data_IF_773429074597
#
_entry.id   IF_773429074597
#
_cell.length_a   1.000
_cell.length_b   1.000
_cell.length_c   1.000
_cell.angle_alpha   90.00
_cell.angle_beta   90.00
_cell.angle_gamma   90.00
#
_symmetry.space_group_name_H-M   'P 1'
#
loop_
_entity.id
_entity.type
_entity.pdbx_description
1 polymer ?
#
# COMPACT_ATOMS: atom_id res chain seq x y z
N UNK A 1 39.72 -53.60 12.74
CA UNK A 1 40.44 -52.37 11.90
C UNK A 1 38.82 -51.23 11.99
N UNK A 2 38.80 -50.27 13.18
CA UNK A 2 37.86 -49.71 13.24
C UNK A 2 37.64 -48.56 11.66
N UNK A 3 36.94 -48.11 11.29
CA UNK A 3 37.20 -47.12 10.37
C UNK A 3 37.15 -46.03 10.71
N UNK A 4 38.32 -44.86 10.29
CA UNK A 4 38.71 -43.58 11.01
C UNK A 4 37.29 -42.70 10.04
N UNK A 5 37.08 -42.73 9.10
CA UNK A 5 36.36 -41.78 8.21
C UNK A 5 35.08 -41.26 9.30
N UNK A 6 34.93 -42.08 9.96
CA UNK A 6 32.68 -41.69 11.03
C UNK A 6 32.72 -40.59 11.91
N UNK A 7 34.48 -41.24 12.82
CA UNK A 7 34.89 -39.89 13.71
C UNK A 7 34.86 -38.79 13.44
N UNK A 8 35.60 -38.53 11.78
CA UNK A 8 36.08 -37.35 11.76
C UNK A 8 34.82 -36.51 10.96
N UNK A 9 33.56 -37.41 10.63
CA UNK A 9 32.12 -36.60 10.19
C UNK A 9 31.91 -36.06 11.46
N UNK A 10 31.75 -37.09 12.23
CA UNK A 10 30.87 -36.85 13.82
C UNK A 10 31.66 -35.19 14.69
N UNK A 11 32.65 -35.18 14.63
CA UNK A 11 33.41 -34.06 15.29
C UNK A 11 32.56 -32.64 14.27
N UNK A 12 33.30 -33.04 12.57
CA UNK A 12 32.65 -32.08 11.68
C UNK A 12 31.30 -31.30 12.37
N UNK A 13 30.20 -32.51 12.08
CA UNK A 13 29.04 -31.86 12.70
C UNK A 13 28.78 -31.33 14.03
N UNK A 14 29.56 -31.73 14.87
CA UNK A 14 29.32 -31.09 16.16
C UNK A 14 29.89 -29.93 16.54
N UNK A 15 30.81 -29.60 15.77
CA UNK A 15 31.66 -28.36 15.83
C UNK A 15 30.40 -27.45 15.04
N UNK A 16 30.03 -27.77 13.48
CA UNK A 16 28.52 -26.91 12.89
C UNK A 16 27.41 -26.60 14.11
N UNK A 17 27.03 -27.87 14.79
CA UNK A 17 25.70 -27.64 16.02
C UNK A 17 26.28 -26.13 16.69
N UNK A 18 27.58 -26.84 17.52
CA UNK A 18 28.08 -25.53 18.20
C UNK A 18 28.06 -24.36 18.05
N UNK A 19 28.67 -24.37 16.57
CA UNK A 19 28.93 -22.72 16.10
C UNK A 19 27.26 -21.90 16.01
N UNK A 20 26.20 -22.97 14.87
CA UNK A 20 24.69 -22.66 15.27
C UNK A 20 24.35 -22.26 16.91
N UNK A 21 24.36 -23.13 17.71
CA UNK A 21 24.18 -22.74 19.12
C UNK A 21 24.66 -21.43 20.07
N UNK A 22 25.83 -21.41 19.41
CA UNK A 22 26.63 -20.06 19.71
C UNK A 22 25.88 -18.50 19.21
N UNK A 23 25.56 -18.75 18.08
CA UNK A 23 25.03 -17.97 17.02
C UNK A 23 23.71 -17.52 17.37
N UNK A 24 23.36 -18.42 18.34
CA UNK A 24 21.58 -18.48 18.30
C UNK A 24 21.97 -17.97 19.85
N UNK A 25 22.73 -18.28 21.04
CA UNK A 25 23.01 -17.99 21.97
C UNK A 25 22.93 -16.17 22.23
N UNK A 26 24.19 -16.10 21.27
CA UNK A 26 24.03 -14.63 21.35
C UNK A 26 23.35 -13.12 20.63
N UNK A 27 22.08 -14.29 19.44
CA UNK A 27 21.00 -13.70 18.92
C UNK A 27 19.91 -13.32 20.17
N UNK A 28 19.40 -14.25 20.64
CA UNK A 28 18.77 -14.50 21.90
C UNK A 28 18.96 -13.17 22.97
N UNK A 29 20.65 -13.27 23.44
CA UNK A 29 20.37 -12.53 24.52
C UNK A 29 20.59 -11.17 23.83
N UNK A 30 20.84 -10.79 22.87
CA UNK A 30 20.91 -9.37 22.08
C UNK A 30 19.48 -8.97 22.12
N UNK A 31 18.42 -9.90 21.71
CA UNK A 31 17.11 -9.54 22.11
C UNK A 31 16.89 -9.74 23.29
N UNK A 32 17.43 -10.37 24.12
CA UNK A 32 16.93 -9.72 26.01
C UNK A 32 17.13 -8.82 26.39
N UNK A 33 18.96 -8.35 25.91
CA UNK A 33 19.05 -7.02 26.13
C UNK A 33 18.40 -5.90 25.53
N UNK A 34 18.34 -6.08 24.61
CA UNK A 34 16.86 -5.24 23.50
C UNK A 34 15.58 -4.71 24.31
N UNK A 35 15.20 -5.84 24.72
CA UNK A 35 13.61 -5.96 25.73
C UNK A 35 14.35 -5.57 27.00
N UNK A 36 15.30 -5.70 27.97
CA UNK A 36 15.46 -5.16 29.17
C UNK A 36 15.66 -3.52 29.00
N UNK A 37 16.40 -3.21 27.84
CA UNK A 37 16.37 -1.86 27.67
C UNK A 37 14.77 -0.87 27.28
N UNK A 38 14.21 -1.99 26.76
CA UNK A 38 12.92 -0.85 26.39
C UNK A 38 12.38 -1.04 27.35
N UNK A 39 12.35 -1.85 28.77
CA UNK A 39 11.52 -1.80 29.99
C UNK A 39 11.99 -0.98 31.15
N UNK A 40 13.68 -0.78 30.93
CA UNK A 40 13.61 0.29 31.75
C UNK A 40 13.25 1.83 31.27
N UNK A 41 13.04 2.12 30.29
CA UNK A 41 12.47 3.31 29.70
C UNK A 41 11.16 3.63 30.89
N UNK A 42 11.06 3.69 32.05
CA UNK A 42 9.73 4.16 32.59
C UNK A 42 9.88 5.53 32.46
N UNK A 43 10.15 6.50 31.59
CA UNK A 43 10.40 7.96 31.36
C UNK A 43 9.44 8.18 29.93
N UNK A 44 9.40 6.65 29.42
CA UNK A 44 8.17 6.89 28.11
C UNK A 44 7.15 7.51 28.08
N UNK A 45 6.25 6.98 29.12
CA UNK A 45 4.38 7.34 29.27
C UNK A 45 4.24 9.47 29.28
N UNK A 46 5.05 9.59 29.97
CA UNK A 46 5.07 11.30 29.83
C UNK A 46 4.78 12.08 28.05
N UNK A 47 6.58 11.03 27.79
CA UNK A 47 6.55 11.81 26.50
C UNK A 47 5.30 11.76 25.75
N UNK A 48 4.86 10.21 25.27
CA UNK A 48 3.51 9.95 24.89
C UNK A 48 1.80 10.34 24.80
N UNK A 49 1.97 11.07 25.97
CA UNK A 49 0.63 12.14 26.10
C UNK A 49 0.57 12.98 25.60
N UNK A 50 2.12 13.67 25.66
CA UNK A 50 2.37 15.13 25.36
C UNK A 50 2.39 15.15 23.79
N UNK A 51 2.12 14.41 22.84
CA UNK A 51 2.62 14.47 21.35
C UNK A 51 1.22 14.10 21.26
N UNK A 52 0.03 13.49 21.93
CA UNK A 52 -1.36 13.33 21.35
C UNK A 52 -2.01 14.67 21.20
N UNK A 53 -1.76 15.82 21.91
CA UNK A 53 -2.76 17.05 21.27
C UNK A 53 -2.20 17.26 19.75
N UNK A 54 -0.58 17.20 19.36
CA UNK A 54 -0.48 17.63 18.23
C UNK A 54 -0.32 17.05 17.14
N UNK A 55 -0.72 15.18 16.99
CA UNK A 55 -1.10 14.63 16.51
C UNK A 55 -2.46 14.84 16.01
N UNK A 56 -3.87 14.73 17.40
CA UNK A 56 -5.08 15.22 16.54
C UNK A 56 -4.91 16.41 15.91
N UNK A 57 -4.05 17.64 16.45
CA UNK A 57 -4.29 19.03 15.65
C UNK A 57 -3.99 18.26 14.31
N UNK A 58 -2.99 17.75 13.78
CA UNK A 58 -2.83 17.62 12.69
C UNK A 58 -3.87 16.62 11.85
N UNK A 59 -4.50 15.52 12.26
CA UNK A 59 -6.02 14.70 11.63
C UNK A 59 -6.56 16.56 11.64
N UNK A 60 -7.23 16.97 13.00
CA UNK A 60 -7.80 18.36 12.56
C UNK A 60 -7.74 19.21 11.73
N UNK A 61 -6.27 19.95 11.34
CA UNK A 61 -5.87 20.73 10.34
C UNK A 61 -6.19 20.21 9.29
N UNK A 62 -5.83 18.73 8.66
CA UNK A 62 -6.21 17.82 7.80
C UNK A 62 -7.79 17.82 7.26
N UNK A 63 -8.58 17.96 8.22
CA UNK A 63 -9.92 17.66 8.02
C UNK A 63 -10.44 19.05 7.43
N UNK A 64 -10.21 20.42 7.88
CA UNK A 64 -10.38 21.83 7.47
C UNK A 64 -9.95 22.04 6.22
N UNK A 65 -8.52 21.32 6.07
CA UNK A 65 -8.04 21.52 4.51
C UNK A 65 -8.69 20.53 3.43
N UNK A 66 -9.43 19.48 3.73
CA UNK A 66 -10.42 18.64 3.14
C UNK A 66 -11.85 19.43 2.77
N UNK A 67 -12.28 20.06 4.10
CA UNK A 67 -13.52 20.76 3.74
C UNK A 67 -13.34 22.02 2.83
N UNK A 68 -12.47 22.24 2.73
CA UNK A 68 -12.50 23.63 2.04
C UNK A 68 -12.21 23.10 0.19
N UNK A 69 -12.20 21.99 0.08
CA UNK A 69 -12.28 21.45 -1.36
C UNK A 69 -13.58 21.45 -1.83
N UNK A 70 -14.43 22.25 -1.98
CA UNK A 70 -15.83 22.61 -2.47
C UNK A 70 -16.51 22.06 -3.93
N UNK A 71 -15.21 21.81 -4.76
CA UNK A 71 -15.52 20.91 -5.92
C UNK A 71 -14.68 19.54 -6.33
N UNK A 72 -15.36 18.91 -7.19
CA UNK A 72 -14.37 17.78 -7.21
C UNK A 72 -13.19 17.77 -7.65
N UNK A 73 -13.10 18.89 -8.66
CA UNK A 73 -11.71 19.27 -9.83
C UNK A 73 -10.49 19.62 -8.78
N UNK A 74 -11.32 20.24 -7.58
CA UNK A 74 -10.32 20.56 -6.04
C UNK A 74 -9.80 19.58 -5.61
N UNK A 75 -10.63 19.07 -5.32
CA UNK A 75 -10.10 17.36 -4.37
C UNK A 75 -9.55 16.63 -5.26
N UNK A 76 -9.56 16.49 -6.61
CA UNK A 76 -8.81 15.55 -7.14
C UNK A 76 -7.22 16.08 -7.69
N UNK A 77 -7.55 17.49 -8.01
CA UNK A 77 -5.76 18.48 -7.76
C UNK A 77 -5.48 18.24 -6.62
N UNK A 78 -5.70 17.99 -5.26
CA UNK A 78 -5.28 17.82 -4.22
C UNK A 78 -4.64 16.86 -3.97
N UNK A 79 -4.40 15.87 -5.04
CA UNK A 79 -4.56 14.51 -4.42
C UNK A 79 -3.29 14.11 -5.00
N UNK A 80 -2.31 15.15 -6.09
CA UNK A 80 -0.87 15.61 -6.20
C UNK A 80 -0.50 16.40 -5.36
N UNK A 81 -1.16 16.69 -4.36
CA UNK A 81 -0.24 18.10 -3.49
C UNK A 81 0.23 17.63 -2.29
N UNK A 82 1.49 17.94 -2.01
CA UNK A 82 1.97 17.35 -0.36
C UNK A 82 0.30 17.74 0.75
N UNK A 83 0.20 16.98 1.96
CA UNK A 83 -0.36 17.09 3.05
C UNK A 83 0.34 18.12 3.90
N UNK A 84 0.55 19.14 4.17
CA UNK A 84 1.60 19.73 5.00
C UNK A 84 2.59 20.05 4.48
N UNK A 85 3.65 20.18 5.27
CA UNK A 85 4.96 19.95 5.22
C UNK A 85 5.97 18.85 5.11
N UNK A 86 5.75 17.81 5.24
CA UNK A 86 6.27 16.32 5.38
C UNK A 86 5.25 15.59 4.69
N UNK A 87 5.11 14.79 3.71
CA UNK A 87 4.41 13.63 2.76
C UNK A 87 4.11 12.56 3.96
N UNK A 88 3.48 12.96 5.00
CA UNK A 88 2.91 12.15 5.69
C UNK A 88 1.09 11.86 5.76
N UNK A 89 0.98 11.53 4.63
CA UNK A 89 -0.51 11.39 4.66
C UNK A 89 -0.27 10.50 6.34
N UNK A 90 -1.57 11.03 7.79
CA UNK A 90 -1.45 11.26 9.08
C UNK A 90 -1.92 9.65 9.07
N UNK A 91 -0.79 8.51 9.20
CA UNK A 91 -1.10 7.54 9.16
C UNK A 91 0.08 7.04 10.07
N UNK A 92 -0.31 6.42 11.08
CA UNK A 92 0.14 5.75 11.93
C UNK A 92 1.60 6.10 12.12
N UNK A 93 1.39 6.95 13.26
CA UNK A 93 2.75 7.73 14.05
C UNK A 93 3.46 6.55 14.99
N UNK A 94 4.10 5.27 14.54
CA UNK A 94 4.66 4.23 14.67
C UNK A 94 4.99 3.04 13.99
N UNK A 95 4.39 2.89 12.47
CA UNK A 95 5.59 2.75 11.73
C UNK A 95 6.68 3.74 11.62
N UNK A 96 7.80 3.22 12.35
CA UNK A 96 9.21 4.29 11.81
C UNK A 96 9.24 2.97 10.63
N UNK A 97 9.21 2.87 9.86
CA UNK A 97 9.54 2.26 8.87
C UNK A 97 10.11 3.83 7.61
N UNK A 98 11.90 3.98 7.58
CA UNK A 98 11.85 5.42 7.04
C UNK A 98 11.53 4.94 5.16
N UNK A 99 10.43 3.71 5.23
CA UNK A 99 9.97 3.00 3.81
C UNK A 99 8.52 3.35 3.88
N UNK A 100 7.69 4.14 3.33
CA UNK A 100 6.51 4.18 3.04
C UNK A 100 6.62 2.99 2.25
N UNK A 101 6.29 1.84 2.18
CA UNK A 101 6.28 0.39 1.37
C UNK A 101 5.36 0.28 0.67
N UNK A 102 5.31 0.87 -0.97
CA UNK A 102 4.00 0.59 -1.61
C UNK A 102 3.11 -0.48 -1.31
N UNK A 103 3.27 -1.38 -0.86
CA UNK A 103 2.78 -2.69 -0.48
C UNK A 103 1.76 -2.24 0.40
N UNK A 104 1.81 -1.46 0.79
CA UNK A 104 1.11 -0.40 2.18
C UNK A 104 0.01 0.55 1.21
N UNK A 105 0.10 0.68 -0.17
CA UNK A 105 -0.57 1.68 -0.72
C UNK A 105 -1.88 1.82 -0.51
N UNK A 106 -2.81 0.77 -0.55
CA UNK A 106 -3.73 0.62 -0.12
C UNK A 106 -4.70 1.06 0.91
N UNK A 107 -3.95 0.31 2.09
CA UNK A 107 -4.48 1.15 3.35
C UNK A 107 -4.69 2.58 3.28
N UNK A 108 -3.31 3.12 2.73
CA UNK A 108 -2.70 4.52 2.82
C UNK A 108 -3.92 5.35 2.05
N UNK A 109 -4.80 5.01 0.55
CA UNK A 109 -5.76 5.07 0.09
C UNK A 109 -6.68 5.51 0.90
N UNK A 110 -7.72 4.21 1.50
CA UNK A 110 -8.16 3.98 2.55
C UNK A 110 -7.88 5.15 3.78
N UNK A 111 -7.01 5.77 4.49
CA UNK A 111 -6.40 6.35 5.08
C UNK A 111 -6.55 7.94 4.95
N UNK A 112 -7.10 8.37 3.30
CA UNK A 112 -6.50 9.77 2.95
C UNK A 112 -7.87 9.95 2.85
N UNK A 113 -8.21 11.40 3.25
CA UNK A 113 -9.39 11.75 3.63
C UNK A 113 -9.66 12.43 2.64
N UNK A 114 -9.06 12.87 1.47
CA UNK A 114 -9.39 13.36 0.40
C UNK A 114 -9.74 12.59 -0.86
N UNK A 115 -9.73 11.20 -0.56
CA UNK A 115 -10.14 9.95 -1.27
C UNK A 115 -11.74 9.79 -0.39
N UNK A 116 -11.49 10.18 0.40
CA UNK A 116 -13.33 9.21 1.17
C UNK A 116 -13.75 10.69 0.58
N UNK A 117 -13.92 12.00 0.40
CA UNK A 117 -14.72 13.32 0.22
C UNK A 117 -14.62 13.03 -1.32
N UNK A 118 -13.55 12.60 -2.48
CA UNK A 118 -13.64 12.31 -3.59
C UNK A 118 -15.01 10.84 -3.82
N UNK A 119 -14.68 10.35 -3.25
CA UNK A 119 -15.68 9.08 -3.26
C UNK A 119 -17.21 9.40 -2.76
N UNK A 120 -17.24 10.54 -1.50
CA UNK A 120 -18.56 10.75 -1.61
C UNK A 120 -19.45 11.49 -2.78
N UNK A 121 -17.91 12.75 -3.26
CA UNK A 121 -18.84 13.51 -4.80
C UNK A 121 -19.35 12.60 -5.70
N UNK A 122 -18.49 11.55 -5.92
CA UNK A 122 -18.96 11.07 -6.98
C UNK A 122 -20.36 9.64 -6.51
N UNK A 123 -20.31 9.46 -5.65
CA UNK A 123 -21.31 8.91 -4.71
C UNK A 123 -22.70 9.25 -5.00
N UNK A 124 -22.36 10.74 -5.24
CA UNK A 124 -24.05 11.48 -5.06
C UNK A 124 -24.36 11.65 -6.47
N UNK A 125 -23.26 11.22 -7.85
CA UNK A 125 -23.59 11.40 -9.11
C UNK A 125 -24.70 10.53 -9.65
N UNK A 126 -25.10 10.64 -10.97
CA UNK A 126 -25.64 9.35 -11.51
C UNK A 126 -24.51 8.50 -11.79
N UNK A 127 -25.25 7.19 -11.68
CA UNK A 127 -23.77 6.02 -12.52
C UNK A 127 -23.20 6.12 -13.33
N UNK A 128 -23.64 6.56 -14.52
CA UNK A 128 -22.96 6.67 -15.51
C UNK A 128 -21.98 7.81 -15.15
N UNK A 129 -22.27 8.79 -14.60
CA UNK A 129 -21.35 10.68 -14.39
C UNK A 129 -20.21 9.94 -13.53
N UNK A 130 -20.43 9.09 -12.54
CA UNK A 130 -19.42 8.53 -11.57
C UNK A 130 -18.30 8.06 -11.92
N UNK A 131 -18.86 6.69 -13.08
CA UNK A 131 -18.51 6.32 -14.00
C UNK A 131 -17.22 6.99 -14.98
N UNK A 132 -17.88 7.50 -15.65
CA UNK A 132 -17.17 8.59 -16.92
C UNK A 132 -16.01 9.22 -15.63
N UNK A 133 -16.39 10.04 -14.81
CA UNK A 133 -15.44 10.68 -13.81
C UNK A 133 -14.67 10.16 -13.34
N UNK A 134 -14.86 8.78 -12.62
CA UNK A 134 -13.63 7.74 -12.06
C UNK A 134 -12.62 7.75 -12.82
N UNK A 135 -13.07 7.33 -14.21
CA UNK A 135 -12.18 6.87 -15.41
C UNK A 135 -11.70 8.02 -16.10
N UNK A 136 -11.80 9.27 -16.11
CA UNK A 136 -11.05 10.35 -16.32
C UNK A 136 -10.19 11.22 -15.36
N UNK A 137 -10.69 10.35 -14.10
CA UNK A 137 -9.58 10.69 -13.12
C UNK A 137 -8.58 9.95 -12.89
N UNK A 138 -8.04 8.96 -13.48
CA UNK A 138 -7.47 7.57 -13.29
C UNK A 138 -6.39 7.93 -14.37
N UNK A 139 -7.20 8.45 -15.79
CA UNK A 139 -6.64 8.60 -17.19
C UNK A 139 -5.33 10.00 -16.62
N UNK A 140 -6.41 10.87 -16.43
CA UNK A 140 -5.60 11.84 -16.12
C UNK A 140 -3.95 11.89 -14.86
N UNK A 141 -4.55 10.77 -13.80
CA UNK A 141 -3.17 10.97 -12.84
C UNK A 141 -2.22 9.53 -13.53
N UNK A 142 -2.55 8.81 -14.62
CA UNK A 142 -1.80 8.34 -15.16
C UNK A 142 -0.55 8.93 -16.22
N UNK A 143 -1.47 9.83 -16.56
CA UNK A 143 -0.18 10.80 -17.47
C UNK A 143 0.23 11.49 -16.53
N UNK A 144 -0.06 12.32 -15.50
CA UNK A 144 0.68 12.98 -14.61
C UNK A 144 1.96 11.88 -14.29
N UNK A 145 1.54 11.32 -13.85
CA UNK A 145 2.55 9.61 -12.97
C UNK A 145 4.22 9.59 -14.33
N UNK A 146 3.10 9.11 -15.40
CA UNK A 146 3.81 8.64 -16.70
C UNK A 146 4.79 10.09 -16.49
N UNK A 147 4.79 11.39 -16.76
CA UNK A 147 5.06 12.19 -17.23
C UNK A 147 6.54 12.92 -16.02
N UNK A 148 5.79 12.80 -14.68
CA UNK A 148 6.72 12.59 -13.51
C UNK A 148 7.74 11.16 -13.38
N UNK A 149 7.44 10.32 -13.63
CA UNK A 149 8.55 9.45 -14.31
C UNK A 149 9.23 9.71 -15.10
N UNK A 150 8.69 10.05 -16.33
CA UNK A 150 9.44 10.22 -17.30
C UNK A 150 11.03 11.38 -16.57
N UNK A 151 10.33 12.52 -16.38
CA UNK A 151 11.14 13.65 -16.03
C UNK A 151 11.96 13.15 -14.64
N UNK A 152 11.74 12.28 -13.67
CA UNK A 152 12.64 11.86 -13.06
C UNK A 152 13.86 11.27 -13.68
N UNK A 153 13.24 10.06 -14.60
CA UNK A 153 14.83 9.44 -15.81
C UNK A 153 15.61 10.14 -16.00
N UNK A 154 15.22 11.45 -16.84
CA UNK A 154 15.76 12.38 -17.78
C UNK A 154 16.76 13.28 -16.71
N UNK A 155 16.26 13.65 -15.56
CA UNK A 155 17.26 14.54 -14.50
C UNK A 155 17.93 13.56 -13.92
N UNK A 156 17.88 12.33 -13.85
CA UNK A 156 18.81 11.25 -13.40
C UNK A 156 19.88 11.44 -14.78
N UNK A 157 19.65 11.10 -15.67
CA UNK A 157 20.33 11.14 -16.98
C UNK A 157 21.03 12.10 -17.26
N UNK A 158 20.89 13.15 -16.97
CA UNK A 158 21.41 14.85 -17.32
C UNK A 158 22.11 15.24 -16.41
N UNK A 159 21.81 14.60 -14.89
CA UNK A 159 22.31 15.29 -13.44
C UNK A 159 22.77 14.74 -12.30
N UNK A 160 23.18 14.89 -11.30
CA UNK A 160 24.10 15.02 -10.35
C UNK A 160 24.19 13.38 -9.73
N UNK A 161 22.87 12.34 -10.19
CA UNK A 161 22.52 10.94 -9.82
C UNK A 161 21.49 11.07 -8.18
N UNK A 162 20.79 12.22 -8.72
CA UNK A 162 19.59 12.63 -7.45
C UNK A 162 18.11 12.85 -7.84
N UNK A 163 17.85 10.96 -7.94
CA UNK A 163 16.21 11.36 -8.49
C UNK A 163 15.19 12.17 -7.40
N UNK A 164 14.87 13.29 -7.28
CA UNK A 164 13.82 13.68 -6.63
C UNK A 164 12.81 13.05 -6.65
N UNK A 165 12.50 12.35 -4.94
CA UNK A 165 11.47 10.82 -4.83
C UNK A 165 10.08 11.38 -4.35
N UNK A 166 9.95 12.69 -4.12
CA UNK A 166 9.02 13.24 -3.56
C UNK A 166 7.49 13.41 -4.95
N UNK A 167 7.82 14.17 -5.78
CA UNK A 167 6.90 14.17 -6.97
C UNK A 167 6.47 12.68 -7.25
N UNK A 168 7.57 11.60 -7.12
CA UNK A 168 7.33 10.31 -7.95
C UNK A 168 5.97 9.80 -6.89
N UNK A 169 6.31 10.13 -5.56
CA UNK A 169 5.51 9.58 -4.38
C UNK A 169 4.34 10.00 -4.73
N UNK A 170 4.10 11.09 -4.73
CA UNK A 170 2.83 11.99 -4.84
C UNK A 170 1.66 11.59 -5.77
N UNK A 171 2.56 11.43 -7.26
CA UNK A 171 2.09 10.74 -7.99
C UNK A 171 1.54 9.23 -7.79
N UNK A 172 2.53 9.07 -7.25
CA UNK A 172 1.90 7.36 -7.41
C UNK A 172 0.76 7.22 -6.37
N UNK A 173 0.62 7.96 -5.26
CA UNK A 173 -0.45 7.74 -4.41
C UNK A 173 -1.62 8.10 -4.91
N UNK A 174 -1.33 9.41 -5.57
CA UNK A 174 -2.90 10.18 -6.81
C UNK A 174 -3.07 8.97 -7.74
N UNK A 175 -2.47 8.09 -8.26
CA UNK A 175 -3.19 7.27 -9.79
C UNK A 175 -3.48 5.86 -8.63
N UNK A 176 -3.17 5.54 -7.75
CA UNK A 176 -3.68 4.85 -6.46
C UNK A 176 -5.05 4.84 -6.04
N UNK A 177 -5.01 6.22 -5.73
CA UNK A 177 -6.33 6.82 -4.87
C UNK A 177 -7.25 6.71 -6.39
N UNK A 178 -6.66 6.89 -7.77
CA UNK A 178 -7.90 6.78 -9.16
C UNK A 178 -7.78 5.67 -9.10
N UNK A 179 -6.88 4.50 -9.21
CA UNK A 179 -7.38 3.48 -9.50
C UNK A 179 -8.64 2.82 -8.63
N UNK A 180 -8.39 2.98 -7.17
CA UNK A 180 -9.29 2.51 -6.15
C UNK A 180 -11.25 3.15 -6.52
N UNK A 181 -11.07 4.51 -7.02
CA UNK A 181 -12.22 4.67 -7.65
C UNK A 181 -13.14 4.56 -8.57
N UNK A 182 -11.81 3.91 -9.53
CA UNK A 182 -12.28 3.35 -10.86
C UNK A 182 -12.67 1.89 -10.00
N UNK A 183 -12.18 1.31 -9.24
CA UNK A 183 -12.60 -0.38 -8.60
C UNK A 183 -14.02 0.17 -8.29
N UNK A 184 -14.15 1.12 -7.47
CA UNK A 184 -15.68 1.77 -6.61
C UNK A 184 -16.19 1.69 -7.56
N UNK A 185 -16.52 3.23 -8.71
CA UNK A 185 -17.49 3.51 -9.28
C UNK A 185 -17.63 2.96 -10.84
N UNK A 186 -16.18 2.48 -11.87
CA UNK A 186 -16.37 1.75 -13.08
C UNK A 186 -16.91 0.45 -12.91
N UNK A 187 -17.63 0.03 -14.37
CA UNK A 187 -17.54 -1.50 -14.28
C UNK A 187 -16.13 -2.44 -14.47
N UNK A 188 -16.70 -3.61 -14.04
CA UNK A 188 -15.05 -4.32 -13.61
C UNK A 188 -14.20 -4.44 -14.93
N UNK A 189 -14.69 -4.72 -16.60
CA UNK A 189 -13.81 -4.60 -17.04
C UNK A 189 -13.33 -3.33 -17.47
N UNK A 190 -13.84 -2.32 -17.30
CA UNK A 190 -13.01 -0.67 -17.65
C UNK A 190 -12.11 -0.65 -16.48
N UNK A 191 -12.52 -0.70 -14.85
CA UNK A 191 -11.21 -0.72 -14.00
C UNK A 191 -10.33 -1.76 -14.01
N UNK A 192 -10.29 -2.99 -15.03
CA UNK A 192 -9.20 -4.08 -14.96
C UNK A 192 -8.76 -3.45 -16.45
N UNK A 193 -9.41 -2.94 -17.63
CA UNK A 193 -8.68 -2.63 -18.59
C UNK A 193 -7.83 -1.09 -17.90
N UNK A 194 -8.37 -0.47 -17.02
CA UNK A 194 -7.30 0.63 -16.46
C UNK A 194 -5.83 0.19 -15.65
N UNK A 195 -6.18 -0.69 -14.40
CA UNK A 195 -5.12 -1.49 -14.27
C UNK A 195 -4.22 -2.50 -14.79
N UNK A 196 -4.65 -2.84 -16.35
CA UNK A 196 -4.01 -3.52 -16.88
C UNK A 196 -2.96 -1.87 -18.07
N UNK A 197 -3.53 -1.01 -18.50
CA UNK A 197 -3.34 0.18 -19.03
C UNK A 197 -1.72 0.82 -18.06
N UNK A 198 -2.28 1.09 -16.39
CA UNK A 198 -0.89 1.44 -16.12
C UNK A 198 -0.04 0.39 -15.50
N UNK A 199 0.03 -0.58 -16.13
CA UNK A 199 0.63 -1.82 -15.98
C UNK A 199 1.75 -1.74 -17.35
N UNK A 200 1.33 -1.68 -18.02
CA UNK A 200 1.73 -1.67 -19.68
C UNK A 200 2.61 -1.00 -19.60
N UNK A 201 1.77 0.30 -19.70
CA UNK A 201 2.53 1.99 -20.03
C UNK A 201 4.12 2.38 -19.05
N UNK A 202 3.70 1.57 -17.40
CA UNK A 202 4.81 1.95 -17.26
C UNK A 202 5.77 0.50 -16.81
N UNK A 203 5.20 -0.57 -17.30
CA UNK A 203 6.04 -2.01 -17.68
C UNK A 203 7.34 -1.95 -18.60
N UNK A 204 6.91 -1.08 -19.80
CA UNK A 204 7.53 -0.64 -20.58
C UNK A 204 8.49 0.51 -20.57
N UNK A 205 8.64 1.65 -19.63
CA UNK A 205 9.73 2.04 -19.10
C UNK A 205 10.51 1.35 -18.21
N UNK A 206 9.93 0.52 -17.20
CA UNK A 206 10.65 -0.26 -16.38
C UNK A 206 11.94 -0.97 -17.21
N UNK A 207 11.31 -1.55 -18.64
CA UNK A 207 12.03 -2.21 -19.60
C UNK A 207 12.90 -1.17 -20.36
N UNK A 208 13.01 -0.29 -20.48
CA UNK A 208 13.68 0.75 -21.40
C UNK A 208 14.51 0.95 -20.39
N UNK A 209 14.68 1.50 -19.10
CA UNK A 209 15.37 1.54 -17.76
C UNK A 209 16.66 0.33 -17.30
N UNK A 210 15.77 -0.79 -17.76
CA UNK A 210 16.45 -1.87 -17.74
C UNK A 210 17.66 -2.34 -18.45
N UNK A 211 17.13 -1.82 -19.49
CA UNK A 211 17.90 -2.13 -20.74
C UNK A 211 19.08 -1.04 -20.90
N UNK A 212 18.93 0.40 -20.65
CA UNK A 212 20.19 0.91 -20.82
C UNK A 212 21.04 0.68 -19.34
N UNK A 213 22.48 0.62 -19.64
CA UNK A 213 23.26 0.36 -18.51
C UNK A 213 23.57 1.75 -17.76
N UNK A 214 23.08 3.19 -18.18
CA UNK A 214 23.38 4.06 -17.39
C UNK A 214 22.18 4.16 -15.92
N UNK A 215 20.86 3.56 -16.80
CA UNK A 215 19.70 3.82 -15.64
C UNK A 215 19.29 2.48 -15.07
N UNK A 216 20.09 1.47 -15.53
CA UNK A 216 20.20 0.12 -14.48
C UNK A 216 19.58 0.25 -13.08
N UNK A 217 20.59 1.01 -12.11
CA UNK A 217 20.51 1.10 -10.92
C UNK A 217 19.22 1.97 -10.36
N UNK A 218 17.86 2.07 -11.34
CA UNK A 218 16.76 3.10 -10.86
C UNK A 218 15.61 1.80 -11.43
N UNK A 219 16.34 0.78 -11.77
CA UNK A 219 14.92 -0.17 -12.12
C UNK A 219 14.03 -0.39 -10.59
N UNK A 220 14.69 -0.57 -10.03
CA UNK A 220 14.03 -0.94 -8.49
C UNK A 220 13.39 -0.02 -7.94
N UNK A 221 13.78 1.61 -7.92
CA UNK A 221 12.78 2.52 -7.83
C UNK A 221 11.75 2.56 -8.53
N UNK A 222 12.17 2.91 -9.63
CA UNK A 222 11.14 2.52 -10.95
C UNK A 222 10.13 1.49 -11.28
N UNK A 223 10.53 0.62 -10.56
CA UNK A 223 9.04 -0.79 -10.22
C UNK A 223 8.86 -0.35 -9.10
N UNK A 224 9.30 0.39 -7.86
CA UNK A 224 8.43 0.08 -7.00
C UNK A 224 7.78 1.40 -6.45
N UNK A 225 8.08 2.43 -6.87
CA UNK A 225 7.23 3.57 -7.16
C UNK A 225 6.26 4.11 -8.97
N UNK A 226 6.61 3.13 -9.70
CA UNK A 226 5.58 2.94 -11.03
C UNK A 226 4.79 2.12 -11.29
N UNK A 227 4.80 0.86 -10.64
CA UNK A 227 4.43 -0.61 -10.68
C UNK A 227 3.10 -0.31 -9.32
N UNK A 228 1.62 -0.68 -10.20
CA UNK A 228 1.13 -1.46 -8.97
C UNK A 228 1.66 -2.48 -8.18
N UNK A 229 1.56 -2.38 -6.73
CA UNK A 229 2.06 -3.69 -6.23
C UNK A 229 1.11 -5.10 -5.67
N UNK A 230 1.87 -5.83 -5.98
CA UNK A 230 0.82 -7.15 -5.99
C UNK A 230 0.07 -7.05 -4.50
N UNK A 231 0.45 -6.75 -3.47
CA UNK A 231 -0.90 -6.79 -2.97
C UNK A 231 -1.66 -5.69 -2.72
N UNK A 232 -1.32 -4.39 -3.26
CA UNK A 232 -2.30 -3.76 -3.94
C UNK A 232 -3.59 -4.19 -4.92
N UNK A 233 -2.90 -4.88 -5.74
CA UNK A 233 -3.37 -5.55 -6.70
C UNK A 233 -4.46 -6.47 -6.50
N UNK A 234 -4.23 -7.48 -5.71
CA UNK A 234 -5.15 -8.31 -4.46
C UNK A 234 -6.33 -7.64 -4.00
N UNK A 235 -5.91 -6.50 -3.39
CA UNK A 235 -6.47 -5.98 -2.36
C UNK A 235 -7.33 -5.18 -3.50
N UNK A 236 -7.74 -4.62 -4.75
CA UNK A 236 -8.22 -4.25 -5.52
C UNK A 236 -8.71 -5.50 -6.11
N UNK A 237 -8.74 -6.79 -6.41
CA UNK A 237 -9.14 -7.93 -6.81
C UNK A 237 -10.75 -7.94 -5.77
N UNK A 238 -10.16 -8.43 -4.65
CA UNK A 238 -11.47 -8.94 -3.58
C UNK A 238 -12.15 -8.07 -3.87
N UNK A 239 -12.01 -6.52 -3.76
CA UNK A 239 -12.99 -5.27 -3.09
C UNK A 239 -13.88 -5.59 -4.29
N UNK A 240 -13.38 -5.47 -5.81
CA UNK A 240 -14.40 -5.61 -6.65
C UNK A 240 -15.26 -6.59 -7.15
N UNK A 241 -14.16 -7.90 -6.93
CA UNK A 241 -15.64 -9.37 -6.24
C UNK A 241 -16.35 -9.32 -5.80
N UNK A 242 -16.48 -8.25 -4.19
CA UNK A 242 -17.55 -8.14 -3.23
C UNK A 242 -18.51 -7.65 -3.76
N UNK A 243 -17.80 -6.23 -4.22
CA UNK A 243 -18.93 -4.95 -4.87
C UNK A 243 -19.84 -5.65 -5.73
N UNK A 244 -19.13 -6.05 -6.74
CA UNK A 244 -19.80 -6.88 -7.89
C UNK A 244 -21.24 -7.85 -7.14
N UNK A 245 -21.18 -8.34 -6.06
CA UNK A 245 -21.83 -9.57 -5.62
C UNK A 245 -21.17 -10.82 -6.24
N UNK A 246 -20.06 -11.06 -6.70
CA UNK A 246 -19.91 -12.34 -7.29
C UNK A 246 -19.72 -13.16 -5.89
N UNK A 247 -19.66 -12.91 -4.69
CA UNK A 247 -19.13 -13.75 -3.93
C UNK A 247 -18.54 -13.12 -2.63
N UNK A 248 -17.92 -13.66 -1.35
CA UNK A 248 -16.72 -13.16 -0.27
C UNK A 248 -15.67 -14.01 -1.13
N UNK A 249 -14.30 -13.58 -0.04
CA UNK A 249 -12.88 -13.96 -0.52
C UNK A 249 -12.91 -14.86 -0.55
N UNK A 250 -13.38 -16.36 0.42
CA UNK A 250 -13.82 -17.73 0.35
C UNK A 250 -14.09 -18.64 -0.98
N UNK A 251 -15.27 -17.48 -1.76
CA UNK A 251 -15.43 -17.90 -2.64
C UNK A 251 -14.62 -17.74 -4.18
N UNK A 252 -13.57 -16.52 -3.83
CA UNK A 252 -12.63 -16.14 -4.77
C UNK A 252 -11.51 -17.04 -5.06
N UNK A 253 -10.89 -17.46 -3.37
CA UNK A 253 -9.70 -18.26 -2.96
C UNK A 253 -10.33 -19.92 -4.12
N UNK A 254 -11.28 -20.48 -3.88
CA UNK A 254 -12.00 -21.42 -4.38
C UNK A 254 -12.29 -21.47 -5.88
N UNK A 255 -12.62 -20.52 -6.40
CA UNK A 255 -12.86 -20.27 -7.96
C UNK A 255 -11.52 -20.04 -8.55
N UNK A 256 -10.63 -19.46 -8.02
CA UNK A 256 -8.84 -19.60 -8.48
C UNK A 256 -8.26 -20.66 -8.54
N UNK A 257 -8.66 -21.78 -7.09
CA UNK A 257 -7.91 -22.72 -6.14
C UNK A 257 -6.30 -22.52 -6.26
N UNK A 258 -6.54 -21.27 -4.68
CA UNK A 258 -5.44 -20.87 -4.30
C UNK A 258 -5.71 -20.38 -3.05
N UNK A 259 -4.43 -20.19 -1.98
CA UNK A 259 -4.91 -19.59 -1.10
C UNK A 259 -4.28 -18.04 -0.90
N UNK A 260 -4.90 -17.18 -0.17
CA UNK A 260 -4.69 -16.15 0.05
C UNK A 260 -4.69 -15.49 1.32
N UNK A 261 -3.82 -14.39 1.65
CA UNK A 261 -3.63 -13.91 2.83
C UNK A 261 -4.50 -13.58 3.98
N UNK A 262 -4.46 -13.36 4.90
CA UNK A 262 -5.83 -12.78 6.35
C UNK A 262 -5.71 -11.34 5.83
N UNK A 263 -7.34 -11.19 5.23
CA UNK A 263 -7.66 -10.22 5.08
C UNK A 263 -8.94 -9.75 6.26
N UNK A 264 -8.44 -8.38 6.64
CA UNK A 264 -9.32 -7.91 8.14
C UNK A 264 -10.65 -7.10 7.27
N UNK A 265 -11.39 -6.80 8.34
CA UNK A 265 -12.60 -6.19 7.51
C UNK A 265 -12.63 -4.61 8.19
N UNK A 266 -12.42 -3.34 7.06
CA UNK A 266 -12.09 -2.49 7.67
C UNK A 266 -12.83 -0.82 7.57
N UNK A 267 -13.59 -0.55 8.12
CA UNK A 267 -14.23 0.53 7.23
C UNK A 267 -13.28 1.89 6.64
N UNK A 268 -14.49 2.38 5.58
CA UNK A 268 -13.61 3.52 5.01
C UNK A 268 -14.51 4.45 5.30
N UNK A 269 -14.51 5.32 5.80
CA UNK A 269 -15.21 6.17 6.87
C UNK A 269 -15.39 7.59 5.94
N UNK A 270 -16.21 8.37 6.45
CA UNK A 270 -16.18 9.51 5.92
C UNK A 270 -14.98 10.85 6.03
N UNK A 271 -14.74 11.39 5.05
CA UNK A 271 -13.77 12.52 5.39
C UNK A 271 -13.73 13.03 6.29
N UNK A 272 -14.85 13.63 6.99
CA UNK A 272 -14.98 14.13 8.21
C UNK A 272 -15.23 13.44 9.56
N UNK A 273 -14.84 12.46 9.62
CA UNK A 273 -15.15 11.10 10.69
C UNK A 273 -13.55 11.93 11.49
N UNK A 274 -14.29 12.09 12.68
CA UNK A 274 -13.72 12.34 13.93
C UNK A 274 -12.34 11.13 14.42
N UNK A 275 -12.78 10.21 14.15
CA UNK A 275 -11.58 9.10 14.22
C UNK A 275 -11.62 8.21 13.17
N UNK A 276 -10.46 7.78 11.99
CA UNK A 276 -10.47 6.72 11.32
C UNK A 276 -10.07 5.70 12.11
N UNK A 277 -10.20 4.48 11.08
CA UNK A 277 -9.30 3.35 11.20
C UNK A 277 -7.81 3.19 11.48
N UNK A 278 -7.50 4.21 10.52
CA UNK A 278 -5.78 4.63 10.20
C UNK A 278 -5.08 5.68 11.21
N UNK A 279 -5.68 6.55 11.61
CA UNK A 279 -5.46 7.79 12.15
C UNK A 279 -5.36 7.24 13.46
N UNK A 280 -3.93 8.13 14.28
CA UNK A 280 -2.55 7.86 15.01
C UNK A 280 -3.63 7.36 16.51
N UNK A 281 -5.03 8.25 16.63
CA UNK A 281 -5.64 7.98 17.62
C UNK A 281 -6.65 6.57 17.75
N UNK A 282 -6.47 6.33 16.72
CA UNK A 282 -6.73 4.76 16.94
C UNK A 282 -5.94 3.91 16.83
N UNK A 283 -4.87 3.91 16.15
CA UNK A 283 -3.80 2.07 15.88
C UNK A 283 -2.97 2.75 17.32
N UNK A 284 -3.18 3.84 18.16
CA UNK A 284 -2.03 3.65 19.64
C UNK A 284 -3.27 3.82 20.68
N UNK A 285 -4.05 4.56 20.48
CA UNK A 285 -4.58 5.05 21.86
C UNK A 285 -5.96 4.02 22.14
N UNK A 286 -5.98 3.29 21.00
CA UNK A 286 -7.15 2.26 20.89
C UNK A 286 -8.93 3.49 20.72
N UNK A 287 -8.82 4.85 20.83
CA UNK A 287 -10.04 5.64 20.39
C UNK A 287 -10.46 4.88 19.32
N UNK A 288 -12.10 4.76 19.89
CA UNK A 288 -12.91 3.94 19.02
C UNK A 288 -13.14 4.44 17.45
N UNK A 289 -13.20 3.82 16.54
CA UNK A 289 -13.81 4.47 15.28
C UNK A 289 -14.75 5.24 15.42
N UNK A 290 -14.87 6.36 14.45
CA UNK A 290 -16.19 7.26 14.26
C UNK A 290 -17.24 6.30 12.75
N UNK A 291 -17.71 5.24 13.73
CA UNK A 291 -18.49 4.11 13.17
C UNK A 291 -20.37 5.09 12.57
N UNK A 292 -19.99 6.21 12.48
CA UNK A 292 -21.45 6.65 12.28
C UNK A 292 -21.40 6.99 10.36
N UNK A 293 -20.44 7.46 9.75
CA UNK A 293 -20.61 7.73 8.51
C UNK A 293 -19.92 6.93 7.78
N UNK A 294 -19.83 5.78 8.18
CA UNK A 294 -18.79 4.55 7.31
C UNK A 294 -19.31 4.37 5.51
N UNK A 295 -18.44 5.13 4.62
CA UNK A 295 -18.84 4.98 3.33
C UNK A 295 -18.96 3.65 2.68
N UNK A 296 -18.23 2.68 3.29
CA UNK A 296 -18.18 1.32 2.62
C UNK A 296 -17.16 0.26 3.61
N UNK A 297 -17.91 -0.65 3.88
CA UNK A 297 -16.58 -1.86 4.19
C UNK A 297 -15.93 -2.45 3.25
N UNK A 298 -14.79 -2.65 3.51
CA UNK A 298 -13.59 -3.14 2.88
C UNK A 298 -12.67 -4.47 3.37
N UNK A 299 -13.22 -5.60 2.56
CA UNK A 299 -11.51 -6.45 3.00
C UNK A 299 -10.18 -5.75 2.91
N UNK A 300 -9.52 -6.22 3.97
CA UNK A 300 -8.26 -5.55 3.79
C UNK A 300 -7.17 -6.54 3.97
N UNK A 301 -6.04 -7.03 3.02
CA UNK A 301 -4.37 -7.31 3.72
C UNK A 301 -3.88 -6.67 3.37
N UNK A 302 -3.28 -6.63 4.96
CA UNK A 302 -1.96 -5.52 5.26
C UNK A 302 -0.45 -6.17 4.61
N UNK A 303 -0.64 -7.22 4.66
CA UNK A 303 0.84 -8.40 4.12
C UNK A 303 0.54 -9.12 3.76
N UNK A 304 1.81 -10.35 3.17
CA UNK A 304 1.55 -11.74 2.47
C UNK A 304 2.06 -12.51 4.29
N UNK A 305 2.06 -11.57 5.29
CA UNK A 305 3.01 -12.51 6.05
C UNK A 305 1.88 -13.60 6.68
N UNK A 306 2.46 -14.92 6.87
CA UNK A 306 1.87 -16.20 7.03
C UNK A 306 2.04 -17.28 6.07
N UNK A 307 2.61 -16.42 4.48
CA UNK A 307 2.25 -16.96 3.24
C UNK A 307 3.76 -16.22 2.51
N UNK A 308 4.80 -16.91 2.90
CA UNK A 308 6.21 -17.21 2.31
C UNK A 308 6.72 -16.82 0.83
N UNK A 309 5.34 -16.17 0.32
CA UNK A 309 5.14 -15.57 -1.42
C UNK A 309 6.60 -14.90 -1.58
N UNK A 310 7.74 -15.21 -2.62
CA UNK A 310 8.06 -14.46 -3.50
C UNK A 310 7.14 -14.04 -4.77
N UNK A 311 7.83 -12.60 -5.00
CA UNK A 311 7.16 -11.46 -6.28
C UNK A 311 6.44 -12.17 -7.04
N UNK A 312 7.08 -13.55 -7.64
CA UNK A 312 6.57 -14.30 -8.91
C UNK A 312 5.20 -15.42 -8.32
N UNK A 313 5.81 -15.48 -7.42
CA UNK A 313 4.34 -16.99 -6.57
C UNK A 313 2.99 -15.60 -6.23
N UNK A 314 3.46 -14.26 -5.92
CA UNK A 314 2.37 -12.87 -5.83
C UNK A 314 1.82 -13.11 -7.10
N UNK A 315 2.40 -12.85 -8.13
CA UNK A 315 2.11 -12.64 -9.62
C UNK A 315 1.43 -14.16 -10.09
N UNK A 316 1.59 -15.25 -9.64
CA UNK A 316 0.66 -16.57 -10.37
C UNK A 316 -0.63 -16.24 -9.65
N UNK A 317 -0.33 -15.89 -8.28
CA UNK A 317 -1.83 -15.77 -7.39
C UNK A 317 -2.39 -14.80 -8.54
N UNK A 318 -2.29 -13.66 -8.70
CA UNK A 318 -2.65 -12.50 -9.12
C UNK A 318 -3.61 -13.08 -10.36
N UNK A 319 -2.93 -13.63 -11.31
CA UNK A 319 -2.46 -14.05 -12.80
C UNK A 319 -3.62 -15.38 -12.56
N UNK A 320 -3.56 -16.12 -11.83
CA UNK A 320 -4.98 -17.14 -11.36
C UNK A 320 -6.24 -16.01 -11.17
N UNK A 321 -5.97 -14.98 -10.46
CA UNK A 321 -7.87 -14.38 -10.18
C UNK A 321 -8.41 -13.53 -10.92
N UNK A 322 -7.11 -13.22 -12.59
CA UNK A 322 -7.64 -11.96 -13.28
C UNK A 322 -9.13 -12.84 -13.93
N UNK A 323 -9.22 -14.42 -14.19
CA UNK A 323 -9.92 -14.92 -15.54
C UNK A 323 -11.29 -14.75 -14.55
N UNK A 324 -10.76 -14.95 -13.25
CA UNK A 324 -12.23 -15.16 -12.07
C UNK A 324 -12.95 -13.81 -12.61
N UNK A 325 -11.96 -12.93 -11.99
CA UNK A 325 -12.15 -11.37 -12.19
C UNK A 325 -13.44 -11.12 -13.48
N UNK A 326 -13.02 -11.66 -14.54
CA UNK A 326 -13.10 -10.95 -15.94
C UNK A 326 -14.46 -11.44 -16.42
N UNK A 327 -14.71 -13.02 -15.38
CA UNK A 327 -16.06 -13.68 -15.54
C UNK A 327 -17.11 -13.05 -14.53
N UNK A 328 -16.48 -12.48 -13.50
CA UNK A 328 -17.08 -11.69 -12.64
C UNK A 328 -18.07 -10.83 -13.09
N UNK A 329 -17.51 -9.71 -13.70
CA UNK A 329 -17.60 -8.39 -14.90
C UNK A 329 -18.75 -8.90 -16.13
N UNK A 330 -18.99 -9.69 -16.07
CA UNK A 330 -19.72 -10.21 -17.71
C UNK A 330 -20.73 -10.36 -17.17
N UNK A 331 -21.59 -10.31 -15.91
CA UNK A 331 -22.89 -10.49 -15.40
C UNK A 331 -23.53 -9.38 -15.25
#
# INVERSE_FOLDING_TARGET
MRNPGRAFVAIILLGAILSLAAIMHRINKREGEKLDRLSSASGRKDQLTAGVPTQRKRIDDFIDQVAEYATLDDAVRALSEPVGTDFDIVFDVGLHTSELSPQMQFAQVLADRRVARIYEMLAAKPVADADRLAASIFDAKLSAHTDGLSQGIADWRDGDGQVRPVPVRLNYHALSAAMFLCAAFCDAPSALEKLQAWQSVIGARVDDVASDPKLRQLEQEVRKYGLPQNLYVLNLYVFMFERLGCGEVGDLERLADIRMPQFEEVPFCAWDAHTNPFDFTHVHRTVPVDDERVLIHVKLARSWEGYAYSDSEQEAVLNALRPVMERCGSR
#
